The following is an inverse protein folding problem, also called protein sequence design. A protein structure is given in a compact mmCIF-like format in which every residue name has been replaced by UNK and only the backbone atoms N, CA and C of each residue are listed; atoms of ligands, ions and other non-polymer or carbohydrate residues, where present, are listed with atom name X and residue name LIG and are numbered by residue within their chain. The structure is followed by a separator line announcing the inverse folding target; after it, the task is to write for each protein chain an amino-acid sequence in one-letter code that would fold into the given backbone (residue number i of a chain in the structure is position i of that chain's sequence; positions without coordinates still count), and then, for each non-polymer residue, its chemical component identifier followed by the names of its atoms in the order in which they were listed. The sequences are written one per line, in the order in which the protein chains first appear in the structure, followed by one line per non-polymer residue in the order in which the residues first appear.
data_IF_694832733139
#
_entry.id   IF_694832733139
#
_cell.length_a   1.000
_cell.length_b   1.000
_cell.length_c   1.000
_cell.angle_alpha   90.00
_cell.angle_beta   90.00
_cell.angle_gamma   90.00
#
_symmetry.space_group_name_H-M   'P 1'
#
loop_
_entity.id
_entity.type
_entity.pdbx_description
1 polymer ?
#
# COMPACT_ATOMS: atom_id res chain seq x y z
N UNK A 1 10.37 6.14 -5.18
CA UNK A 1 8.98 6.25 -5.35
C UNK A 1 8.43 6.68 -4.14
N UNK A 2 9.16 6.31 -3.08
CA UNK A 2 8.45 6.30 -1.13
C UNK A 2 8.65 8.02 -1.05
N UNK A 3 9.08 9.04 -1.60
CA UNK A 3 8.59 10.37 -1.69
C UNK A 3 7.58 10.62 -2.13
N UNK A 4 6.65 10.03 -2.99
CA UNK A 4 5.21 10.58 -3.15
C UNK A 4 4.29 9.71 -2.51
N UNK A 5 4.65 9.27 -1.86
CA UNK A 5 3.67 8.05 -0.58
C UNK A 5 3.52 8.98 0.02
N UNK A 6 2.07 9.17 0.47
CA UNK A 6 1.27 9.88 2.02
C UNK A 6 2.16 9.20 3.20
N UNK A 7 2.56 10.41 4.12
CA UNK A 7 3.35 9.91 5.40
C UNK A 7 2.88 8.53 6.18
N UNK A 8 1.96 8.19 6.27
CA UNK A 8 1.58 7.08 7.10
C UNK A 8 1.70 5.58 6.36
N UNK A 9 1.54 5.69 5.06
CA UNK A 9 2.07 4.57 3.80
C UNK A 9 3.26 4.42 3.69
N UNK A 10 4.37 6.04 3.87
CA UNK A 10 5.69 6.24 3.86
C UNK A 10 6.50 5.42 5.18
N UNK A 11 5.65 5.79 6.40
CA UNK A 11 6.47 5.32 7.28
C UNK A 11 6.25 3.68 7.48
N UNK A 12 5.16 3.00 6.92
CA UNK A 12 5.07 1.57 7.37
C UNK A 12 6.04 0.77 6.07
N UNK A 13 6.40 1.46 5.05
CA UNK A 13 6.77 1.02 3.77
C UNK A 13 8.43 1.12 4.37
N UNK A 14 8.80 2.20 4.72
CA UNK A 14 10.43 2.58 5.44
C UNK A 14 10.49 1.49 6.70
N UNK A 15 9.68 0.87 7.32
CA UNK A 15 9.58 -0.06 8.52
C UNK A 15 9.66 -1.61 7.76
N UNK A 16 9.21 -1.58 6.30
CA UNK A 16 9.52 -3.03 5.92
C UNK A 16 11.09 -2.61 4.82
N UNK A 17 11.33 -1.75 4.49
CA UNK A 17 12.53 -1.70 4.20
C UNK A 17 13.70 -1.91 5.13
N UNK A 18 13.42 -1.79 6.13
CA UNK A 18 14.21 -1.95 7.43
C UNK A 18 14.87 -3.29 7.67
N UNK A 19 13.85 -4.31 7.15
CA UNK A 19 13.94 -5.41 7.38
C UNK A 19 15.33 -6.13 6.27
N UNK A 20 15.67 -5.25 5.73
CA UNK A 20 16.73 -5.99 4.74
C UNK A 20 16.38 -5.68 3.20
N UNK A 21 17.50 -6.20 1.95
CA UNK A 21 17.33 -6.07 0.81
C UNK A 21 16.03 -6.50 0.56
N UNK A 22 14.82 -5.55 0.06
CA UNK A 22 13.68 -5.79 -0.48
C UNK A 22 14.01 -5.45 -1.94
N UNK A 23 13.82 -6.19 -3.29
CA UNK A 23 13.51 -5.58 -3.94
C UNK A 23 12.64 -4.49 -5.02
N UNK A 24 12.82 -3.74 -5.40
CA UNK A 24 12.04 -2.50 -5.77
C UNK A 24 10.73 -2.54 -5.90
N UNK A 25 10.35 -3.91 -6.95
CA UNK A 25 9.23 -4.11 -7.67
C UNK A 25 8.09 -4.38 -6.08
N UNK A 26 8.91 -5.43 -5.45
CA UNK A 26 8.15 -6.04 -4.12
C UNK A 26 7.95 -4.52 -3.00
N UNK A 27 8.91 -3.80 -2.80
CA UNK A 27 8.35 -2.14 -2.35
C UNK A 27 7.14 -1.96 -2.86
N UNK A 28 6.83 -2.01 -4.01
CA UNK A 28 5.67 -1.21 -4.86
C UNK A 28 4.95 -2.02 -4.61
N UNK A 29 4.83 -3.16 -4.76
CA UNK A 29 3.46 -3.75 -4.42
C UNK A 29 3.26 -3.61 -2.58
N UNK A 30 4.23 -3.75 -1.74
CA UNK A 30 4.05 -3.69 -0.21
C UNK A 30 3.13 -1.72 0.11
N UNK A 31 3.90 -1.09 -0.70
CA UNK A 31 3.19 0.29 -0.66
C UNK A 31 1.82 0.15 -1.41
N UNK A 32 1.17 -0.83 -2.09
CA UNK A 32 0.04 -0.47 -2.76
C UNK A 32 -1.05 -1.37 -1.86
N UNK A 33 -0.49 -1.98 -1.16
CA UNK A 33 -1.17 -3.67 -0.05
C UNK A 33 -1.36 -2.16 1.33
N UNK A 34 -0.38 -1.46 1.45
CA UNK A 34 -0.61 -0.81 2.72
C UNK A 34 -1.69 0.93 2.42
N UNK A 35 -1.60 0.98 0.91
CA UNK A 35 -2.56 1.70 0.70
C UNK A 35 -3.80 1.49 0.64
N UNK A 36 -4.27 0.43 0.41
CA UNK A 36 -5.25 -0.57 0.72
C UNK A 36 -6.01 -0.84 1.64
N UNK A 37 -5.29 -0.90 2.58
CA UNK A 37 -5.29 -1.04 4.13
C UNK A 37 -5.71 0.29 4.65
N UNK A 38 -4.65 1.21 4.44
CA UNK A 38 -4.93 2.41 4.80
C UNK A 38 -6.40 3.06 4.32
N UNK A 39 -6.88 3.07 3.28
CA UNK A 39 -7.88 3.41 2.57
C UNK A 39 -9.44 2.82 3.50
N UNK A 40 -9.45 1.17 3.88
CA UNK A 40 -10.04 0.40 4.01
C UNK A 40 -10.22 1.10 5.76
N UNK A 41 -9.08 1.53 6.35
CA UNK A 41 -9.54 2.34 7.60
C UNK A 41 -10.53 3.75 7.78
N UNK A 42 -10.25 4.32 6.57
CA UNK A 42 -10.57 5.81 6.89
C UNK A 42 -12.01 5.82 6.38
N UNK A 43 -13.00 5.30 5.25
CA UNK A 43 -14.14 5.70 4.66
C UNK A 43 -14.26 5.24 3.58
N UNK A 44 -15.58 3.72 4.10
CA UNK A 44 -16.01 2.62 3.41
C UNK A 44 -16.24 3.74 1.74
N UNK A 45 -15.70 3.12 0.82
CA UNK A 45 -16.10 3.10 -0.74
C UNK A 45 -16.08 1.58 -1.75
N UNK A 46 -17.38 1.24 -1.54
CA UNK A 46 -16.89 -0.19 -2.66
C UNK A 46 -16.42 -0.14 -3.92
N UNK A 47 -15.61 -1.08 -4.54
CA UNK A 47 -15.31 -1.38 -5.85
C UNK A 47 -14.90 -2.54 -5.91
N UNK A 48 -16.16 -3.21 -5.68
CA UNK A 48 -16.19 -4.55 -6.24
C UNK A 48 -17.14 -4.77 -7.67
N UNK A 49 -17.01 -4.27 -8.85
CA UNK A 49 -18.07 -4.39 -9.44
C UNK A 49 -17.52 -5.67 -10.13
N UNK A 50 -17.76 -7.11 -10.04
CA UNK A 50 -17.99 -8.26 -10.47
C UNK A 50 -19.48 -8.56 -10.29
N UNK A 51 -19.88 -8.07 -11.22
CA UNK A 51 -21.31 -8.64 -11.79
C UNK A 51 -20.88 -9.33 -13.39
N UNK A 52 -21.21 -10.90 -13.47
CA UNK A 52 -20.88 -11.15 -14.89
C UNK A 52 -21.31 -12.61 -14.49
N UNK A 53 -22.76 -12.96 -13.88
CA UNK A 53 -23.20 -14.58 -14.92
C UNK A 53 -24.45 -13.82 -15.20
#
# INVERSE_FOLDING_TARGET
FIHGLKDEIRGRVRSFMALGSIQRSKLMHVARAVEKEVEGRGGGSGHNKSSGD
#
